data_IF_117854289140
#
_entry.id   IF_117854289140
#
_cell.length_a   1.000
_cell.length_b   1.000
_cell.length_c   1.000
_cell.angle_alpha   90.00
_cell.angle_beta   90.00
_cell.angle_gamma   90.00
#
_symmetry.space_group_name_H-M   'P 1'
#
loop_
_entity.id
_entity.type
_entity.pdbx_description
1 polymer ?
#
# COMPACT_ATOMS: atom_id res chain seq x y z
N UNK A 1 -75.52 8.46 -22.54
CA UNK A 1 -74.22 9.51 -22.80
C UNK A 1 -73.46 8.38 -21.66
N UNK A 2 -72.32 8.09 -21.80
CA UNK A 2 -71.70 7.63 -20.38
C UNK A 2 -70.21 8.47 -20.42
N UNK A 3 -69.98 9.35 -19.44
CA UNK A 3 -68.87 9.97 -19.42
C UNK A 3 -67.94 8.89 -17.97
N UNK A 4 -67.54 8.37 -19.22
CA UNK A 4 -66.04 7.24 -18.47
C UNK A 4 -64.96 8.47 -17.89
N UNK A 5 -65.38 8.22 -16.45
CA UNK A 5 -63.78 9.26 -15.77
C UNK A 5 -62.65 7.96 -15.95
N UNK A 6 -61.45 8.11 -16.47
CA UNK A 6 -60.09 7.22 -16.45
C UNK A 6 -58.99 8.67 -16.11
N UNK A 7 -58.57 9.42 -15.24
CA UNK A 7 -57.00 9.78 -14.69
C UNK A 7 -56.58 9.25 -13.28
N UNK A 8 -55.98 8.46 -13.37
CA UNK A 8 -55.67 7.96 -12.28
C UNK A 8 -54.11 7.04 -13.16
N UNK A 9 -53.13 7.18 -12.41
CA UNK A 9 -51.55 6.16 -12.98
C UNK A 9 -50.57 7.27 -13.67
N UNK A 10 -50.02 8.32 -13.31
CA UNK A 10 -48.70 9.08 -13.62
C UNK A 10 -47.89 9.65 -13.02
N UNK A 11 -47.14 8.58 -12.31
CA UNK A 11 -46.26 8.63 -10.85
C UNK A 11 -45.64 8.25 -10.56
N UNK A 12 -44.93 7.00 -10.77
CA UNK A 12 -44.04 5.96 -10.48
C UNK A 12 -43.21 5.45 -11.31
N UNK A 13 -41.78 6.51 -11.87
CA UNK A 13 -40.56 6.14 -13.03
C UNK A 13 -39.72 6.94 -12.68
N UNK A 14 -39.40 7.42 -11.98
CA UNK A 14 -38.43 8.25 -11.74
C UNK A 14 -37.36 7.96 -10.82
N UNK A 15 -37.62 6.98 -9.68
CA UNK A 15 -36.90 6.45 -8.90
C UNK A 15 -36.14 5.84 -8.85
N UNK A 16 -35.79 4.60 -9.93
CA UNK A 16 -35.01 3.85 -9.89
C UNK A 16 -34.22 3.88 -10.96
N UNK A 17 -33.45 5.09 -11.06
CA UNK A 17 -32.45 5.52 -11.50
C UNK A 17 -31.27 6.52 -10.82
N UNK A 18 -31.31 6.46 -9.54
CA UNK A 18 -30.74 7.50 -8.67
C UNK A 18 -29.77 6.25 -8.09
N UNK A 19 -30.57 5.10 -8.12
CA UNK A 19 -29.90 3.88 -6.58
C UNK A 19 -28.58 2.87 -7.11
N UNK A 20 -28.02 3.34 -8.22
CA UNK A 20 -26.87 2.72 -8.82
C UNK A 20 -25.55 3.98 -8.71
N UNK A 21 -25.73 4.35 -8.37
CA UNK A 21 -24.22 5.83 -7.94
C UNK A 21 -24.34 5.86 -6.35
N UNK A 22 -24.41 4.35 -5.94
CA UNK A 22 -23.34 4.26 -4.49
C UNK A 22 -21.99 4.38 -5.41
N UNK A 23 -21.35 5.91 -4.71
CA UNK A 23 -19.94 5.41 -5.14
C UNK A 23 -18.75 4.06 -4.12
N UNK A 24 -18.34 3.16 -5.32
CA UNK A 24 -17.56 2.14 -5.26
C UNK A 24 -16.33 3.07 -4.52
N UNK A 25 -16.45 2.83 -2.96
CA UNK A 25 -15.42 3.00 -2.55
C UNK A 25 -14.13 2.22 -2.91
N UNK A 26 -13.10 2.91 -3.35
CA UNK A 26 -11.90 2.18 -3.60
C UNK A 26 -11.30 1.47 -2.47
N UNK A 27 -11.11 0.60 -2.39
CA UNK A 27 -10.54 -0.22 -1.47
C UNK A 27 -8.82 -0.65 -1.34
N UNK A 28 -8.26 0.65 -2.06
CA UNK A 28 -6.59 0.19 -2.09
C UNK A 28 -5.97 0.90 -1.32
N UNK A 29 -5.00 -0.27 -1.08
CA UNK A 29 -3.72 0.58 -0.20
C UNK A 29 -2.50 -0.08 -0.57
N UNK A 30 -1.53 0.70 -0.61
CA UNK A 30 0.07 0.37 -0.89
C UNK A 30 0.78 0.99 0.58
N UNK A 31 2.28 0.96 0.28
CA UNK A 31 3.19 1.47 0.90
C UNK A 31 3.49 2.89 0.35
N UNK A 32 2.65 3.91 1.53
CA UNK A 32 3.08 4.87 1.65
C UNK A 32 4.50 5.36 1.99
N UNK A 33 5.24 4.77 3.27
CA UNK A 33 6.36 4.89 3.45
C UNK A 33 6.79 3.59 3.80
N UNK A 34 8.51 3.51 4.29
CA UNK A 34 8.80 2.07 4.80
C UNK A 34 9.72 2.83 5.84
N UNK A 35 9.98 3.90 6.12
CA UNK A 35 11.18 4.58 7.26
C UNK A 35 10.44 5.64 7.90
N UNK A 36 9.23 5.32 8.44
CA UNK A 36 8.36 6.60 8.80
C UNK A 36 9.01 6.79 10.06
N UNK A 37 9.77 8.07 10.14
CA UNK A 37 10.00 8.73 12.22
C UNK A 37 9.26 9.50 12.61
N UNK A 38 8.87 9.11 13.57
CA UNK A 38 7.99 10.21 14.40
C UNK A 38 8.42 11.20 15.25
N UNK A 39 7.57 12.06 15.19
CA UNK A 39 8.24 13.56 15.78
C UNK A 39 8.24 13.57 17.37
N UNK A 40 7.85 12.85 17.95
CA UNK A 40 7.74 12.40 19.35
C UNK A 40 8.56 10.59 19.62
N UNK A 41 9.44 10.51 20.02
CA UNK A 41 9.32 9.10 20.73
C UNK A 41 8.49 8.93 21.38
N UNK A 42 8.04 7.29 21.47
CA UNK A 42 7.12 6.46 22.15
C UNK A 42 5.87 6.87 21.88
N UNK A 43 5.31 7.94 21.14
CA UNK A 43 3.69 8.18 20.81
C UNK A 43 3.78 8.11 19.69
N UNK A 44 2.65 6.73 19.02
CA UNK A 44 2.73 6.49 17.51
C UNK A 44 1.90 7.50 17.08
N UNK A 45 2.29 8.08 16.41
CA UNK A 45 1.12 9.09 15.32
C UNK A 45 1.57 9.15 13.66
N UNK A 46 0.38 8.46 13.06
CA UNK A 46 0.75 8.28 11.78
C UNK A 46 0.50 9.34 10.92
N UNK A 47 -0.07 9.60 11.40
CA UNK A 47 -0.72 11.54 10.22
C UNK A 47 0.32 12.28 10.06
N UNK A 48 0.47 13.06 9.52
CA UNK A 48 1.56 13.93 8.61
C UNK A 48 2.34 15.01 10.08
N UNK A 49 0.98 15.09 10.65
CA UNK A 49 1.40 16.05 11.81
C UNK A 49 2.15 15.11 13.07
N UNK A 50 2.33 13.84 12.94
CA UNK A 50 2.97 12.78 13.91
C UNK A 50 4.30 12.49 13.31
N UNK A 51 4.71 12.55 12.24
CA UNK A 51 6.24 12.26 11.79
C UNK A 51 6.74 12.83 10.52
N UNK A 52 7.49 12.38 9.66
CA UNK A 52 7.81 12.29 8.81
C UNK A 52 8.47 10.65 7.72
N UNK A 53 8.57 10.80 6.53
CA UNK A 53 9.02 9.40 5.75
C UNK A 53 10.36 9.91 5.28
N UNK A 54 11.08 8.88 5.64
CA UNK A 54 12.46 8.62 5.82
C UNK A 54 13.21 8.00 4.56
N UNK A 55 12.45 7.14 3.57
CA UNK A 55 12.46 5.97 2.79
C UNK A 55 11.43 5.37 2.27
N UNK A 56 10.93 5.43 0.94
CA UNK A 56 9.88 5.16 0.18
C UNK A 56 10.07 4.06 -0.64
N UNK A 57 9.14 3.27 -0.71
CA UNK A 57 8.86 2.76 -2.33
C UNK A 57 9.22 2.67 -3.55
N UNK A 58 9.95 2.05 -4.32
CA UNK A 58 10.38 2.73 -5.69
C UNK A 58 9.66 3.00 -6.62
N UNK A 59 10.27 4.50 -7.09
CA UNK A 59 9.81 5.27 -8.12
C UNK A 59 8.56 5.83 -7.55
N UNK A 60 8.50 6.04 -5.90
CA UNK A 60 7.17 6.86 -5.27
C UNK A 60 7.67 8.20 -5.18
N UNK A 61 6.19 9.25 -5.86
CA UNK A 61 6.20 10.30 -6.32
C UNK A 61 5.77 10.77 -5.08
N UNK A 62 6.82 12.03 -4.48
CA UNK A 62 6.83 13.19 -3.63
C UNK A 62 5.80 14.29 -3.76
N UNK A 63 5.41 14.84 -2.96
CA UNK A 63 4.61 15.94 -2.83
C UNK A 63 3.11 15.60 -3.18
N UNK A 64 2.71 13.92 -3.10
CA UNK A 64 1.11 14.33 -2.92
C UNK A 64 0.64 13.71 -1.93
N UNK A 65 -0.44 14.10 -1.55
CA UNK A 65 -1.80 14.24 -0.80
C UNK A 65 -1.63 12.54 0.03
N UNK A 66 -1.61 12.61 1.22
CA UNK A 66 -1.47 10.93 1.55
C UNK A 66 -2.87 10.23 1.38
N UNK A 67 -2.47 8.97 0.83
CA UNK A 67 -3.48 8.02 0.50
C UNK A 67 -4.47 8.86 -1.14
N UNK A 68 -3.86 9.86 -1.73
CA UNK A 68 -4.26 9.89 -3.27
C UNK A 68 -3.98 9.34 -4.11
N UNK A 69 -3.33 8.28 -4.39
CA UNK A 69 -2.72 7.75 -5.30
C UNK A 69 -3.28 5.90 -6.15
N UNK A 70 -4.79 6.60 -5.53
CA UNK A 70 -5.65 5.29 -5.81
C UNK A 70 -6.21 5.44 -7.74
N UNK A 71 -6.31 6.41 -7.86
CA UNK A 71 -6.63 7.45 -9.36
C UNK A 71 -5.61 8.84 -9.75
N UNK A 72 -4.62 8.33 -9.52
CA UNK A 72 -3.45 8.62 -9.79
C UNK A 72 -2.80 8.27 -11.41
N UNK A 73 -1.92 8.87 -12.23
CA UNK A 73 -1.21 8.41 -12.90
C UNK A 73 0.29 8.40 -12.53
N UNK A 74 0.88 7.51 -12.13
CA UNK A 74 0.70 6.42 -12.04
C UNK A 74 0.02 5.95 -11.05
N UNK A 75 -0.68 4.94 -10.78
CA UNK A 75 -1.37 4.57 -9.08
C UNK A 75 -0.40 3.60 -8.52
N UNK A 76 -0.73 3.52 -7.57
CA UNK A 76 -0.17 2.61 -6.35
C UNK A 76 -0.23 2.15 -5.89
N UNK A 77 -1.54 1.58 -6.18
CA UNK A 77 -2.24 -0.33 -5.99
C UNK A 77 -2.03 -1.06 -7.04
N UNK A 78 -0.86 -1.76 -6.75
CA UNK A 78 -0.38 -3.02 -7.42
C UNK A 78 -1.34 -4.12 -6.77
N UNK A 79 -2.74 -4.63 -7.39
CA UNK A 79 -3.43 -5.70 -7.24
C UNK A 79 -3.00 -7.21 -8.48
N UNK A 80 -2.05 -7.90 -6.92
CA UNK A 80 -1.76 -9.16 -8.12
C UNK A 80 -2.60 -10.31 -8.72
N UNK A 81 -2.26 -10.54 -9.62
CA UNK A 81 -3.29 -12.10 -10.22
C UNK A 81 -3.77 -12.71 -9.04
N UNK A 82 -4.82 -12.82 -9.22
CA UNK A 82 -6.20 -13.67 -8.34
C UNK A 82 -5.68 -15.43 -8.37
N UNK A 83 -5.53 -15.59 -9.95
CA UNK A 83 -5.37 -17.32 -10.25
C UNK A 83 -4.51 -18.15 -9.51
N UNK A 84 -3.59 -16.76 -9.22
CA UNK A 84 -1.76 -17.96 -8.59
C UNK A 84 -1.23 -16.72 -7.98
N UNK A 85 -1.90 -15.92 -6.60
CA UNK A 85 -0.98 -14.80 -6.42
C UNK A 85 0.61 -15.42 -5.85
N UNK A 86 0.48 -16.88 -5.06
CA UNK A 86 1.94 -16.23 -4.68
C UNK A 86 3.02 -16.56 -6.24
N UNK A 87 2.64 -16.87 -7.79
CA UNK A 87 3.07 -16.81 -8.35
C UNK A 87 3.37 -15.67 -8.88
N UNK A 88 2.63 -14.69 -9.00
CA UNK A 88 2.57 -13.36 -9.00
C UNK A 88 3.87 -12.46 -8.79
N UNK A 89 3.99 -11.69 -10.11
CA UNK A 89 5.25 -10.60 -9.61
C UNK A 89 5.19 -10.07 -8.46
N UNK A 90 6.12 -10.06 -7.16
CA UNK A 90 6.04 -9.57 -5.99
C UNK A 90 6.15 -7.78 -6.44
N UNK A 91 6.65 -7.26 -7.37
CA UNK A 91 7.15 -6.09 -7.15
C UNK A 91 5.73 -5.50 -8.81
N UNK A 92 5.12 -4.63 -8.87
CA UNK A 92 4.49 -3.95 -10.45
C UNK A 92 5.92 -3.96 -11.59
N UNK A 93 5.56 -3.98 -12.55
CA UNK A 93 5.97 -3.91 -13.78
C UNK A 93 5.42 -2.43 -14.45
N UNK A 94 4.38 -2.41 -14.29
CA UNK A 94 3.24 -1.39 -14.56
C UNK A 94 2.16 -2.08 -15.77
N UNK A 95 2.77 -3.18 -15.69
CA UNK A 95 2.11 -4.00 -16.79
C UNK A 95 1.07 -5.72 -15.86
N UNK A 96 1.87 -5.99 -15.73
CA UNK A 96 1.15 -7.23 -15.23
C UNK A 96 0.59 -7.06 -13.92
N UNK A 97 -1.01 -7.81 -13.38
CA UNK A 97 -1.43 -7.93 -11.74
C UNK A 97 -3.44 -7.55 -12.64
N UNK A 98 -4.02 -8.03 -11.49
CA UNK A 98 -5.48 -7.18 -11.61
C UNK A 98 -5.05 -5.61 -12.37
N UNK A 99 -4.81 -5.50 -11.33
CA UNK A 99 -4.61 -3.46 -11.26
C UNK A 99 -3.18 -3.09 -11.36
N UNK A 100 -2.50 -3.41 -12.27
CA UNK A 100 -1.45 -3.26 -12.51
C UNK A 100 -0.35 -2.46 -11.67
N UNK A 101 -0.12 -1.27 -11.15
CA UNK A 101 0.03 -0.05 -10.42
C UNK A 101 1.46 0.77 -10.66
N UNK A 102 1.89 1.39 -10.52
CA UNK A 102 3.37 2.32 -10.87
C UNK A 102 4.31 0.89 -10.84
N UNK A 103 5.16 1.11 -12.29
CA UNK A 103 6.38 0.47 -12.51
C UNK A 103 7.22 0.62 -10.94
N UNK A 104 7.39 -0.45 -10.37
CA UNK A 104 7.81 -1.06 -9.11
C UNK A 104 9.35 -1.99 -9.84
N UNK A 105 9.98 -2.24 -10.86
CA UNK A 105 10.79 -3.00 -10.86
C UNK A 105 12.19 -2.30 -10.41
N UNK A 106 13.21 -2.91 -9.92
CA UNK A 106 14.69 -2.88 -9.48
C UNK A 106 15.19 -1.74 -11.01
N UNK A 107 15.61 -0.86 -10.65
CA UNK A 107 16.47 0.25 -11.84
C UNK A 107 17.84 -0.33 -11.84
N UNK A 108 18.64 0.45 -12.44
CA UNK A 108 19.98 -0.31 -12.33
C UNK A 108 20.97 0.94 -13.10
N UNK A 109 21.69 1.91 -11.78
CA UNK A 109 21.80 1.80 -11.07
C UNK A 109 20.62 1.89 -9.65
N UNK A 110 20.56 1.24 -9.28
CA UNK A 110 19.11 1.63 -7.79
C UNK A 110 18.87 2.68 -7.71
N UNK A 111 20.15 3.81 -7.29
CA UNK A 111 19.84 5.33 -7.12
C UNK A 111 19.25 6.14 -8.38
N UNK A 112 18.59 4.94 -9.87
CA UNK A 112 17.58 5.40 -10.22
C UNK A 112 15.84 5.46 -10.19
N UNK A 113 15.50 4.45 -9.07
CA UNK A 113 14.23 4.43 -8.81
C UNK A 113 14.01 5.50 -7.44
N UNK A 114 15.54 6.66 -6.80
CA UNK A 114 15.22 7.45 -5.95
C UNK A 114 15.63 8.38 -6.06
N UNK A 115 15.06 9.75 -5.28
CA UNK A 115 15.30 11.25 -5.34
C UNK A 115 14.99 11.31 -6.71
N UNK A 116 15.03 12.91 -6.70
CA UNK A 116 14.88 13.76 -7.69
C UNK A 116 13.04 14.31 -8.13
N UNK A 117 12.81 13.83 -8.67
CA UNK A 117 10.78 14.00 -8.72
C UNK A 117 10.38 12.17 -7.89
N UNK A 118 11.41 11.55 -7.01
CA UNK A 118 11.18 10.44 -6.44
C UNK A 118 11.40 10.53 -4.94
N UNK A 119 10.93 9.64 -3.93
CA UNK A 119 11.18 9.78 -2.56
C UNK A 119 12.64 8.91 -2.72
N UNK A 120 13.23 9.59 -1.15
CA UNK A 120 14.68 9.07 -0.89
C UNK A 120 14.56 7.58 -0.73
N UNK A 121 15.54 6.65 -0.67
CA UNK A 121 15.66 5.19 -0.52
C UNK A 121 15.82 5.19 0.71
N UNK A 122 15.00 3.57 1.89
CA UNK A 122 15.71 3.53 2.81
C UNK A 122 17.03 2.92 3.19
N UNK A 123 17.54 4.14 4.28
CA UNK A 123 19.05 3.45 4.72
C UNK A 123 18.84 3.12 6.44
N UNK A 124 19.70 1.82 6.44
CA UNK A 124 19.03 1.32 8.30
C UNK A 124 20.40 0.63 8.61
N UNK A 125 20.21 0.39 10.05
CA UNK A 125 21.16 -0.54 10.67
C UNK A 125 20.78 -2.39 10.84
N UNK A 126 21.47 -3.28 11.20
CA UNK A 126 20.55 -4.61 11.89
C UNK A 126 19.86 -3.85 12.97
N UNK A 127 19.08 -4.26 13.65
CA UNK A 127 18.32 -4.15 14.44
C UNK A 127 17.83 -3.20 14.96
N UNK A 128 18.07 -1.46 13.98
CA UNK A 128 17.25 -0.98 14.23
C UNK A 128 15.24 -0.92 14.01
N UNK A 129 14.77 -0.03 14.45
CA UNK A 129 13.27 -0.17 14.06
C UNK A 129 12.98 0.86 12.70
N UNK A 130 12.27 0.09 11.56
CA UNK A 130 11.63 0.43 10.66
C UNK A 130 9.97 0.57 10.89
N UNK A 131 9.69 1.46 10.78
CA UNK A 131 8.24 1.52 10.76
C UNK A 131 7.29 1.89 9.33
N UNK A 132 6.62 1.55 8.99
CA UNK A 132 5.76 1.55 7.53
C UNK A 132 4.29 1.91 8.03
N UNK A 133 4.21 2.94 6.91
CA UNK A 133 2.78 3.80 6.60
C UNK A 133 2.17 3.25 5.34
N UNK A 134 0.64 3.19 5.62
CA UNK A 134 -0.09 3.31 4.22
C UNK A 134 -0.98 3.69 4.53
N UNK A 135 -2.04 4.37 3.76
CA UNK A 135 -3.88 4.13 3.65
C UNK A 135 -4.68 3.19 3.78
N UNK A 136 -5.06 3.02 4.72
CA UNK A 136 -5.93 1.57 5.28
C UNK A 136 -7.23 1.75 4.46
N UNK A 137 -7.95 3.03 3.87
CA UNK A 137 -9.15 3.27 2.94
C UNK A 137 -10.17 2.96 4.20
N UNK A 138 -11.01 2.91 3.37
CA UNK A 138 -12.38 2.07 4.31
C UNK A 138 -12.19 0.90 4.88
N UNK A 139 -11.05 0.03 4.81
CA UNK A 139 -11.02 -1.23 5.84
C UNK A 139 -10.39 -0.98 6.70
N UNK A 140 -9.98 -0.01 7.29
CA UNK A 140 -9.64 0.57 8.50
C UNK A 140 -11.07 0.73 9.46
N UNK A 141 -12.59 0.23 9.11
CA UNK A 141 -13.50 0.17 9.99
C UNK A 141 -13.67 -0.77 10.74
N UNK A 142 -14.42 -0.85 11.77
CA UNK A 142 -14.52 -1.53 13.35
C UNK A 142 -15.38 -2.62 12.93
N UNK A 143 -16.38 -2.79 11.54
CA UNK A 143 -16.80 -3.82 11.21
C UNK A 143 -16.39 -4.61 10.00
N UNK A 144 -15.01 -4.22 10.02
CA UNK A 144 -13.94 -5.14 9.26
C UNK A 144 -13.11 -6.32 9.62
N UNK A 145 -12.61 -7.17 9.10
CA UNK A 145 -11.63 -8.19 10.03
C UNK A 145 -10.09 -7.20 9.58
N UNK A 146 -9.64 -7.44 10.76
CA UNK A 146 -7.95 -6.98 11.03
C UNK A 146 -6.89 -8.19 10.32
N UNK A 147 -6.98 -7.85 9.09
CA UNK A 147 -5.92 -8.46 8.33
C UNK A 147 -4.76 -8.09 8.82
N UNK A 148 -3.92 -8.87 8.50
CA UNK A 148 -2.37 -7.94 8.74
C UNK A 148 -1.66 -8.48 7.05
N UNK A 149 -0.49 -6.65 7.61
CA UNK A 149 0.25 -6.73 6.37
C UNK A 149 1.40 -7.57 6.69
N UNK A 150 1.64 -8.55 5.47
CA UNK A 150 3.64 -9.25 6.25
C UNK A 150 4.36 -8.10 4.90
N UNK A 151 5.46 -8.28 5.98
CA UNK A 151 6.84 -7.47 5.21
C UNK A 151 7.43 -8.69 5.18
N UNK A 152 7.93 -8.64 3.64
CA UNK A 152 8.86 -9.62 3.47
C UNK A 152 10.43 -9.16 2.86
N UNK A 153 11.22 -9.99 3.21
CA UNK A 153 12.49 -9.19 3.09
C UNK A 153 13.54 -10.58 2.51
N UNK A 154 13.91 -10.01 1.26
CA UNK A 154 14.41 -11.02 0.50
C UNK A 154 16.32 -11.08 1.25
N UNK A 155 16.61 -12.34 0.91
CA UNK A 155 17.91 -12.60 1.42
C UNK A 155 18.87 -12.08 0.59
N UNK A 156 18.70 -12.09 -0.98
CA UNK A 156 19.84 -12.11 -1.71
C UNK A 156 19.90 -10.74 -1.55
N UNK A 157 21.63 -10.07 -1.46
CA UNK A 157 21.85 -8.87 -1.47
C UNK A 157 22.58 -8.36 -2.69
N UNK A 158 22.02 -7.19 -3.09
CA UNK A 158 22.32 -6.54 -4.25
C UNK A 158 21.83 -7.59 -5.57
N UNK A 159 21.33 -8.09 -5.58
CA UNK A 159 20.93 -9.03 -6.66
C UNK A 159 19.51 -8.46 -7.36
N UNK A 160 19.10 -9.27 -8.77
CA UNK A 160 17.90 -8.96 -8.68
C UNK A 160 16.65 -9.05 -7.82
N UNK A 161 15.31 -8.87 -8.14
CA UNK A 161 14.53 -9.26 -7.43
C UNK A 161 13.94 -10.39 -7.87
N UNK A 162 13.85 -11.39 -6.42
CA UNK A 162 13.88 -12.86 -6.27
C UNK A 162 11.92 -12.83 -6.65
N UNK A 163 11.77 -14.56 -6.87
CA UNK A 163 10.31 -14.75 -7.27
C UNK A 163 9.21 -14.29 -5.44
N UNK A 164 8.18 -14.31 -6.10
CA UNK A 164 7.16 -13.96 -4.61
C UNK A 164 7.15 -15.27 -4.02
N UNK A 165 7.54 -16.59 -4.25
CA UNK A 165 7.56 -17.46 -3.36
C UNK A 165 8.85 -18.02 -2.26
N UNK A 166 9.69 -16.72 -3.08
CA UNK A 166 11.74 -17.23 -2.41
C UNK A 166 10.97 -15.76 -1.15
N UNK A 167 10.61 -14.61 -1.46
CA UNK A 167 9.56 -13.38 -0.81
C UNK A 167 8.65 -14.17 0.43
N UNK A 168 7.86 -14.62 0.03
CA UNK A 168 7.00 -15.48 1.19
C UNK A 168 7.81 -16.41 2.78
N UNK A 169 8.95 -17.19 1.62
CA UNK A 169 9.63 -17.87 2.42
C UNK A 169 10.31 -17.00 3.78
N UNK A 170 10.61 -15.57 3.53
CA UNK A 170 11.07 -14.77 4.33
C UNK A 170 10.51 -13.69 4.58
N UNK A 171 9.35 -13.68 5.02
CA UNK A 171 8.24 -12.73 5.82
C UNK A 171 9.09 -13.01 7.27
N UNK A 172 9.10 -10.89 7.49
CA UNK A 172 10.48 -11.26 8.66
C UNK A 172 9.41 -10.06 9.67
N UNK A 173 8.16 -9.34 9.16
CA UNK A 173 7.04 -9.07 10.61
C UNK A 173 5.73 -9.60 9.65
N UNK A 174 4.96 -9.67 10.48
CA UNK A 174 3.51 -9.57 10.18
C UNK A 174 3.08 -8.29 10.91
N UNK A 175 2.30 -7.40 10.49
CA UNK A 175 1.84 -5.91 11.29
C UNK A 175 0.35 -5.83 11.08
N UNK A 176 -0.68 -5.34 12.26
CA UNK A 176 -1.94 -5.35 12.52
C UNK A 176 -2.45 -4.16 11.32
N UNK A 177 -2.79 -4.47 9.97
CA UNK A 177 -3.63 -3.50 9.09
C UNK A 177 -4.06 -2.04 9.78
N UNK A 178 -5.26 -2.45 10.56
CA UNK A 178 -5.96 -1.45 11.30
C UNK A 178 -4.98 -0.58 12.54
N UNK A 179 -3.63 -0.98 12.58
CA UNK A 179 -3.23 -0.22 13.63
C UNK A 179 -3.34 1.35 13.33
N UNK A 180 -4.37 2.43 13.01
CA UNK A 180 -4.81 3.25 12.59
C UNK A 180 -4.37 5.09 13.48
N UNK A 181 -4.96 6.17 13.05
CA UNK A 181 -5.38 7.05 14.03
C UNK A 181 -6.56 7.39 14.09
N UNK A 182 -6.89 7.48 14.70
CA UNK A 182 -9.12 7.96 14.76
C UNK A 182 -8.91 9.04 14.26
N UNK A 183 -10.05 9.58 13.44
CA UNK A 183 -10.48 9.91 12.53
C UNK A 183 -11.32 10.28 11.60
N UNK A 184 -12.00 11.32 11.48
CA UNK A 184 -13.45 11.31 10.53
C UNK A 184 -12.97 10.68 9.00
N UNK A 185 -11.91 11.09 8.08
CA UNK A 185 -11.80 10.28 6.76
C UNK A 185 -11.55 9.07 6.90
N UNK A 186 -12.21 8.35 6.33
CA UNK A 186 -12.27 7.02 6.34
C UNK A 186 -11.15 6.60 5.53
N UNK A 187 -11.30 7.18 4.09
CA UNK A 187 -10.38 6.84 2.81
C UNK A 187 -9.34 6.85 3.07
N UNK A 188 -8.32 8.44 3.95
CA UNK A 188 -7.25 8.64 4.10
C UNK A 188 -6.64 8.36 5.13
N UNK A 189 -7.60 7.72 6.38
CA UNK A 189 -6.87 6.98 7.28
C UNK A 189 -5.32 6.77 7.29
N UNK A 190 -4.21 6.91 8.34
CA UNK A 190 -3.06 6.76 8.21
C UNK A 190 -3.34 6.06 9.20
N UNK A 191 -2.75 4.77 8.74
CA UNK A 191 -2.27 3.12 9.94
C UNK A 191 -0.69 2.78 9.61
N UNK A 192 -0.10 1.74 10.18
CA UNK A 192 1.18 1.59 9.89
C UNK A 192 1.80 0.62 10.82
N UNK A 193 2.44 -0.19 11.03
CA UNK A 193 3.27 -1.07 11.99
C UNK A 193 5.18 -0.80 11.91
N UNK A 194 5.64 -0.81 13.12
CA UNK A 194 6.87 -1.00 13.07
C UNK A 194 7.72 -2.70 13.27
N UNK A 195 9.00 -3.06 12.60
CA UNK A 195 9.43 -4.13 13.25
C UNK A 195 10.63 -3.82 13.09
N UNK A 196 11.64 -4.80 13.46
CA UNK A 196 13.37 -4.86 13.71
C UNK A 196 13.71 -5.21 12.64
N UNK A 197 14.83 -4.37 11.98
CA UNK A 197 15.52 -4.95 10.80
C UNK A 197 16.12 -6.58 10.98
N UNK A 198 16.08 -7.65 10.75
CA UNK A 198 16.93 -8.88 10.85
C UNK A 198 18.35 -8.73 10.45
N UNK A 199 19.17 -9.80 11.13
CA UNK A 199 20.80 -9.48 10.65
C UNK A 199 21.09 -10.22 9.75
N UNK A 200 21.43 -9.27 9.15
CA UNK A 200 21.89 -9.18 7.28
C UNK A 200 23.37 -8.45 7.36
N UNK A 201 24.15 -9.21 5.91
CA UNK A 201 25.00 -8.25 6.00
C UNK A 201 24.88 -7.15 5.18
N UNK A 202 25.68 -6.41 5.33
CA UNK A 202 25.75 -4.85 4.27
C UNK A 202 25.63 -4.95 2.80
N UNK A 203 24.53 -4.24 3.00
CA UNK A 203 24.02 -4.12 1.40
C UNK A 203 22.77 -3.86 0.94
N UNK A 204 22.23 -3.84 -0.43
CA UNK A 204 20.68 -3.52 -0.74
C UNK A 204 19.66 -4.83 -0.82
N UNK A 205 18.99 -4.50 -0.41
CA UNK A 205 18.07 -5.87 -0.14
C UNK A 205 16.28 -5.48 -0.34
N UNK A 206 15.59 -6.62 -1.42
CA UNK A 206 14.42 -5.80 -2.16
C UNK A 206 13.56 -6.50 -0.63
N UNK A 207 12.81 -5.42 -0.18
CA UNK A 207 11.20 -4.99 1.05
C UNK A 207 9.87 -5.04 -0.07
N UNK A 208 9.38 -6.02 0.47
CA UNK A 208 7.59 -6.01 -0.20
C UNK A 208 6.79 -5.76 1.15
N UNK A 209 6.04 -4.63 1.32
CA UNK A 209 5.12 -4.77 1.55
C UNK A 209 3.41 -5.50 0.92
N UNK A 210 2.97 -6.55 1.74
CA UNK A 210 1.67 -7.08 1.16
C UNK A 210 0.99 -7.33 2.02
N UNK A 211 -0.13 -6.79 1.36
CA UNK A 211 -1.54 -7.18 2.50
C UNK A 211 -3.04 -8.31 1.41
N UNK A 212 -3.49 -9.02 2.40
CA UNK A 212 -4.78 -9.54 1.56
C UNK A 212 -5.99 -8.95 1.96
N UNK A 213 -6.64 -8.12 1.15
CA UNK A 213 -7.67 -7.28 1.26
C UNK A 213 -9.10 -8.35 1.29
N UNK A 214 -9.28 -9.24 0.45
CA UNK A 214 -10.19 -10.22 0.25
C UNK A 214 -9.48 -11.83 0.08
N UNK A 215 -10.23 -13.02 -0.07
CA UNK A 215 -9.65 -13.86 -0.14
C UNK A 215 -9.18 -14.10 -2.02
N UNK A 216 -7.70 -14.29 -2.09
CA UNK A 216 -6.97 -14.58 -2.61
C UNK A 216 -6.72 -12.73 -3.70
N UNK A 217 -7.21 -11.87 -3.03
CA UNK A 217 -7.25 -10.30 -3.15
C UNK A 217 -5.68 -9.85 -2.80
N UNK A 218 -4.71 -9.59 -3.31
CA UNK A 218 -3.41 -9.24 -3.16
C UNK A 218 -2.56 -8.08 -3.50
N UNK A 219 -2.60 -7.12 -2.43
CA UNK A 219 -1.81 -5.81 -2.84
C UNK A 219 -0.48 -5.97 -2.29
N UNK A 220 0.33 -5.28 -3.42
CA UNK A 220 2.13 -5.44 -2.85
C UNK A 220 2.46 -3.99 -3.27
N UNK A 221 3.54 -3.56 -2.77
CA UNK A 221 4.41 -2.53 -2.97
C UNK A 221 5.38 -2.77 -2.25
N UNK A 222 6.68 -2.52 -3.72
CA UNK A 222 8.36 -2.78 -3.21
C UNK A 222 8.85 -1.57 -2.82
N UNK A 223 10.03 -1.89 -2.28
CA UNK A 223 11.14 -1.01 -1.77
C UNK A 223 12.61 -1.78 -1.93
N UNK A 224 13.62 -0.90 -2.04
CA UNK A 224 15.30 -1.45 -2.15
C UNK A 224 15.22 -0.44 -0.15
N UNK A 225 15.76 -1.32 0.12
CA UNK A 225 16.76 -1.38 2.13
C UNK A 225 17.70 -1.71 2.09
N UNK A 226 18.99 -0.16 1.72
CA UNK A 226 20.16 -0.33 2.47
C UNK A 226 20.15 -0.77 3.89
N UNK A 227 20.96 -1.89 3.85
CA UNK A 227 21.22 -1.99 5.11
C UNK A 227 22.78 -2.13 5.64
N UNK A 228 23.31 -1.31 6.44
CA UNK A 228 24.75 -1.40 6.57
C UNK A 228 25.25 -0.28 5.38
N UNK A 229 26.29 0.76 6.28
CA UNK A 229 26.78 2.13 5.40
C UNK A 229 26.38 3.31 6.15
N UNK A 230 27.67 3.87 6.23
CA UNK A 230 27.98 4.99 6.61
C UNK A 230 26.91 6.18 5.85
N UNK A 231 26.72 7.07 6.32
CA UNK A 231 25.77 8.58 6.21
C UNK A 231 27.14 8.94 5.41
#
# INVERSE_FOLDING_TARGET
MVLKSSFTALIVTTLAVFSTYTPQAEAHSWMDCVNWKFSKPGKQDWSDKGGKCMGYARRFPTGKTFGSLDSADPNRHYQQVRDNPNSALPCSDGEAGKEPGADETKADPVSQAYGGKYGSMTVTKVGDTLCVRWPAKNHAESNEPDGKVQINLSKVRNGKDITQQELLKNTIAQLPYKNCMEGEDKDRRPCGGCFKVPPRSSGTYLLQWRWMLNEDEWYASCADVQIGGSE
#
